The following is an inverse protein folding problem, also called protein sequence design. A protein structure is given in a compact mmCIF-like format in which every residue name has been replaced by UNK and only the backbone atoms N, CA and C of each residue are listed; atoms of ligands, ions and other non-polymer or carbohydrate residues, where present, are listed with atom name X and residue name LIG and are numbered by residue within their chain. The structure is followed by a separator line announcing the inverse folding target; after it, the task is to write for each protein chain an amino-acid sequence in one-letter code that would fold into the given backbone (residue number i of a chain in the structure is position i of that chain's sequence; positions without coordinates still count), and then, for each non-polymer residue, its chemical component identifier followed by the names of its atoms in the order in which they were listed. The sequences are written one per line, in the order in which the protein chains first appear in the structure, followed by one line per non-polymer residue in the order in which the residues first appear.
data_IF_576460730576
#
_entry.id   IF_576460730576
#
_cell.length_a   1.000
_cell.length_b   1.000
_cell.length_c   1.000
_cell.angle_alpha   90.00
_cell.angle_beta   90.00
_cell.angle_gamma   90.00
#
_symmetry.space_group_name_H-M   'P 1'
#
loop_
_entity.id
_entity.type
_entity.pdbx_description
1 polymer ?
#
# COMPACT_ATOMS: atom_id res chain seq x y z
N UNK A 1 -16.87 6.59 27.24
CA UNK A 1 -15.99 7.36 26.86
C UNK A 1 -16.80 8.36 26.24
N UNK A 2 -16.98 10.08 26.44
CA UNK A 2 -17.55 10.67 25.42
C UNK A 2 -17.44 10.96 23.85
N UNK A 3 -18.52 10.45 23.07
CA UNK A 3 -18.43 10.19 21.69
C UNK A 3 -18.56 12.27 21.40
N UNK A 4 -17.28 12.66 21.19
CA UNK A 4 -17.23 14.30 20.34
C UNK A 4 -18.04 14.21 19.06
N UNK A 5 -19.02 15.32 18.67
CA UNK A 5 -18.81 15.60 17.17
C UNK A 5 -17.79 15.81 16.65
N UNK A 6 -17.15 15.61 15.58
CA UNK A 6 -15.93 16.48 15.05
C UNK A 6 -15.19 15.39 14.77
N UNK A 7 -14.64 14.59 15.87
CA UNK A 7 -13.61 13.55 16.36
C UNK A 7 -13.68 12.33 15.66
N UNK A 8 -12.34 11.97 15.06
CA UNK A 8 -12.05 10.91 14.09
C UNK A 8 -12.53 9.29 15.23
N UNK A 9 -13.23 8.64 14.33
CA UNK A 9 -12.94 7.50 15.48
C UNK A 9 -12.56 5.92 14.11
N UNK A 10 -11.87 4.63 15.00
CA UNK A 10 -11.76 3.83 13.89
C UNK A 10 -12.87 3.49 14.28
N UNK A 11 -13.77 2.26 13.36
CA UNK A 11 -14.72 1.35 13.34
C UNK A 11 -14.78 0.25 12.33
N UNK A 12 -15.61 -0.47 12.42
CA UNK A 12 -15.63 -2.11 11.93
C UNK A 12 -16.93 -1.67 11.48
N UNK A 13 -17.05 -2.26 9.85
CA UNK A 13 -18.36 -2.20 9.22
C UNK A 13 -18.83 -3.53 9.80
N UNK A 14 -20.34 -3.48 10.30
CA UNK A 14 -21.09 -4.75 10.84
C UNK A 14 -22.05 -4.83 9.19
N UNK A 15 -22.81 -3.86 9.03
CA UNK A 15 -23.56 -3.98 7.96
C UNK A 15 -23.02 -3.38 6.60
N UNK A 16 -23.78 -3.44 5.70
CA UNK A 16 -23.83 -2.53 4.55
C UNK A 16 -24.86 -2.62 3.97
N UNK A 17 -25.85 -1.51 3.42
CA UNK A 17 -27.01 -1.35 2.59
C UNK A 17 -27.22 -0.62 1.64
N UNK A 18 -28.45 -0.19 0.85
CA UNK A 18 -28.04 0.68 -0.39
C UNK A 18 -28.23 1.71 -0.32
N UNK A 19 -29.02 2.11 0.82
CA UNK A 19 -28.80 3.61 2.00
C UNK A 19 -27.57 3.81 2.58
N UNK A 20 -26.46 2.72 2.84
CA UNK A 20 -25.35 3.45 3.42
C UNK A 20 -24.28 1.70 4.34
N UNK A 21 -23.91 2.42 5.14
CA UNK A 21 -23.07 1.45 5.85
C UNK A 21 -23.00 1.74 7.62
N UNK A 22 -23.72 0.24 8.13
CA UNK A 22 -23.32 0.35 9.66
C UNK A 22 -21.78 0.05 10.08
N UNK A 23 -21.50 1.01 11.10
CA UNK A 23 -19.92 0.71 11.57
C UNK A 23 -20.20 0.87 13.27
N UNK A 24 -19.80 -0.08 13.75
CA UNK A 24 -19.60 -0.11 15.08
C UNK A 24 -18.40 0.78 15.33
N UNK A 25 -18.51 1.29 16.47
CA UNK A 25 -17.24 2.51 17.67
C UNK A 25 -17.11 1.34 18.29
N UNK A 26 -15.62 2.00 18.60
CA UNK A 26 -15.19 1.14 20.02
C UNK A 26 -15.69 2.03 21.73
N UNK A 27 -16.76 1.24 22.10
CA UNK A 27 -17.47 1.75 23.14
C UNK A 27 -19.19 0.96 23.24
N UNK A 28 -19.51 0.78 22.41
CA UNK A 28 -20.14 0.04 21.77
C UNK A 28 -21.52 0.51 21.53
N UNK A 29 -21.27 1.74 20.89
CA UNK A 29 -22.13 2.82 19.84
C UNK A 29 -21.87 2.23 18.63
N UNK A 30 -22.99 2.45 18.00
CA UNK A 30 -23.32 2.03 16.76
C UNK A 30 -23.69 3.37 15.60
N UNK A 31 -22.77 3.71 14.83
CA UNK A 31 -23.05 4.68 13.77
C UNK A 31 -23.39 4.09 12.37
N UNK A 32 -24.46 5.46 12.00
CA UNK A 32 -24.48 4.94 9.98
C UNK A 32 -23.75 5.98 9.35
N UNK A 33 -23.21 5.68 8.56
CA UNK A 33 -23.06 6.19 7.27
C UNK A 33 -23.93 6.43 6.20
N UNK A 34 -23.94 7.55 5.72
CA UNK A 34 -25.01 7.64 4.24
C UNK A 34 -24.24 7.69 3.34
N UNK A 35 -24.80 6.64 1.76
CA UNK A 35 -24.34 6.45 0.94
C UNK A 35 -23.76 8.32 0.16
N UNK A 36 -24.20 9.20 0.61
CA UNK A 36 -23.56 10.45 0.26
C UNK A 36 -22.53 11.24 1.04
N UNK A 37 -22.10 10.29 2.32
CA UNK A 37 -21.23 10.76 3.01
C UNK A 37 -19.64 9.14 3.01
N UNK A 38 -20.00 8.46 2.43
CA UNK A 38 -19.03 7.46 2.14
C UNK A 38 -17.88 7.87 0.57
N UNK A 39 -18.35 8.34 -0.24
CA UNK A 39 -17.54 8.85 -1.15
C UNK A 39 -18.20 10.10 -2.05
N UNK A 40 -17.18 11.23 -2.62
CA UNK A 40 -17.65 12.48 -3.17
C UNK A 40 -18.38 11.57 -4.60
N UNK A 41 -17.91 10.47 -4.90
CA UNK A 41 -18.80 10.15 -6.13
C UNK A 41 -19.33 9.48 -6.15
N UNK A 42 -20.78 9.29 -6.94
CA UNK A 42 -21.97 8.14 -7.26
C UNK A 42 -21.33 7.23 -6.86
N UNK A 43 -21.94 6.81 -6.30
CA UNK A 43 -21.45 4.84 -5.46
C UNK A 43 -22.77 4.28 -6.16
N UNK A 44 -22.57 3.53 -7.30
CA UNK A 44 -23.63 2.33 -7.86
C UNK A 44 -23.48 1.20 -6.79
N UNK A 45 -22.69 0.67 -6.43
CA UNK A 45 -22.48 -0.44 -5.45
C UNK A 45 -21.46 -0.09 -4.08
N UNK A 46 -22.08 -0.14 -2.99
CA UNK A 46 -21.82 0.15 -2.23
C UNK A 46 -20.37 -0.91 -1.41
N UNK A 47 -20.81 -2.00 -2.09
CA UNK A 47 -20.35 -3.32 -1.89
C UNK A 47 -18.93 -3.41 -2.23
N UNK A 48 -18.64 -2.37 -3.25
CA UNK A 48 -17.57 -2.56 -3.93
C UNK A 48 -16.38 -1.72 -3.31
N UNK A 49 -17.30 -0.70 -2.75
CA UNK A 49 -16.15 0.25 -1.96
C UNK A 49 -16.08 0.10 -0.46
N UNK A 50 -16.81 -0.80 0.18
CA UNK A 50 -16.75 -0.75 1.47
C UNK A 50 -17.37 -2.32 1.26
N UNK A 51 -16.33 -3.34 2.59
CA UNK A 51 -16.84 -4.76 2.76
C UNK A 51 -17.00 -5.13 4.63
N UNK A 52 -17.85 -5.33 4.83
CA UNK A 52 -18.02 -6.36 5.81
C UNK A 52 -16.98 -6.86 6.98
N UNK A 53 -16.67 -6.10 8.12
CA UNK A 53 -15.59 -6.48 8.68
C UNK A 53 -14.47 -5.72 8.44
N UNK A 54 -14.85 -4.97 7.77
CA UNK A 54 -13.34 -4.01 7.34
C UNK A 54 -13.24 -2.73 8.11
N UNK A 55 -12.24 -2.37 8.26
CA UNK A 55 -11.49 -1.58 9.80
C UNK A 55 -11.48 -0.34 8.89
N UNK A 56 -12.82 0.70 9.56
CA UNK A 56 -12.18 2.48 8.42
C UNK A 56 -12.89 3.20 9.53
N UNK A 57 -11.73 4.51 8.98
CA UNK A 57 -11.56 5.85 10.37
C UNK A 57 -13.11 6.72 9.25
N UNK A 58 -13.50 7.07 10.12
CA UNK A 58 -15.00 7.94 10.12
C UNK A 58 -14.76 9.16 11.30
N UNK A 59 -15.22 10.14 10.88
CA UNK A 59 -15.59 11.33 11.50
C UNK A 59 -17.04 11.29 11.70
N UNK A 60 -17.07 11.91 13.45
CA UNK A 60 -18.86 12.30 13.59
C UNK A 60 -19.36 13.28 13.35
N UNK A 61 -20.25 13.12 12.60
CA UNK A 61 -20.97 14.89 11.96
C UNK A 61 -22.14 14.65 13.01
N UNK A 62 -22.95 14.02 13.94
CA UNK A 62 -23.53 14.06 14.86
C UNK A 62 -23.95 12.67 15.62
N UNK A 63 -24.30 13.37 16.86
CA UNK A 63 -24.67 12.46 17.81
C UNK A 63 -26.11 12.45 18.42
N UNK A 64 -26.89 11.52 18.30
CA UNK A 64 -28.38 11.80 18.74
C UNK A 64 -28.30 11.48 19.98
N UNK A 65 -29.96 11.62 20.58
CA UNK A 65 -30.23 11.13 22.03
C UNK A 65 -30.23 9.58 22.25
N UNK A 66 -30.84 8.93 21.11
CA UNK A 66 -31.03 8.01 20.90
C UNK A 66 -30.09 6.49 20.78
N UNK A 67 -28.77 7.33 20.58
CA UNK A 67 -27.38 6.85 20.88
C UNK A 67 -27.34 6.18 19.06
N UNK A 68 -27.69 6.97 18.20
CA UNK A 68 -27.37 6.93 16.60
C UNK A 68 -26.29 7.89 16.62
N UNK A 69 -25.10 7.51 15.78
CA UNK A 69 -24.28 8.71 15.67
C UNK A 69 -23.96 8.93 14.05
N UNK A 70 -24.42 9.93 13.50
CA UNK A 70 -24.11 10.49 12.17
C UNK A 70 -22.82 10.00 11.54
N UNK A 71 -21.76 9.23 10.94
CA UNK A 71 -20.61 9.16 10.68
C UNK A 71 -20.16 9.80 8.95
N UNK A 72 -19.43 10.27 8.82
CA UNK A 72 -18.68 10.40 7.64
C UNK A 72 -17.70 9.83 7.66
N UNK A 73 -17.34 9.26 6.27
CA UNK A 73 -16.06 8.81 5.69
C UNK A 73 -15.62 9.19 5.05
N UNK A 74 -16.04 10.52 4.13
CA UNK A 74 -15.68 11.59 2.86
C UNK A 74 -14.37 12.26 4.01
N UNK A 75 -15.46 12.97 4.82
CA UNK A 75 -14.83 14.17 5.90
C UNK A 75 -13.75 13.65 6.81
N UNK A 76 -13.58 11.95 6.99
CA UNK A 76 -12.24 11.43 7.73
C UNK A 76 -11.18 11.46 6.58
N UNK A 77 -11.16 11.38 5.14
CA UNK A 77 -10.43 11.39 4.17
C UNK A 77 -9.80 12.41 3.90
N UNK A 78 -9.99 13.27 4.66
CA UNK A 78 -9.38 14.68 4.37
C UNK A 78 -7.86 14.64 4.50
N UNK A 79 -6.99 14.03 4.72
CA UNK A 79 -6.17 13.21 4.86
C UNK A 79 -5.42 12.27 4.09
N UNK A 80 -4.59 12.06 2.98
CA UNK A 80 -4.36 11.08 1.93
C UNK A 80 -3.27 10.15 3.31
N UNK A 81 -3.57 9.09 4.01
CA UNK A 81 -2.99 8.26 4.91
C UNK A 81 -2.94 7.25 3.77
N UNK A 82 -1.38 7.44 3.77
CA UNK A 82 -0.47 6.60 3.14
C UNK A 82 -0.87 5.52 3.19
N UNK A 83 -1.64 4.32 2.84
CA UNK A 83 -1.50 2.73 2.99
C UNK A 83 0.06 2.83 2.97
N UNK A 84 -0.02 1.95 4.40
CA UNK A 84 1.17 1.19 4.02
C UNK A 84 1.02 0.07 2.96
N UNK A 85 1.66 0.85 1.22
CA UNK A 85 1.74 -0.12 0.33
C UNK A 85 2.51 -1.22 0.94
N UNK A 86 2.07 -2.22 1.17
CA UNK A 86 2.56 -3.29 1.40
C UNK A 86 3.23 -3.74 -0.72
N UNK A 87 3.76 -2.89 -0.74
CA UNK A 87 4.89 -3.15 -1.81
C UNK A 87 5.96 -3.77 -1.22
N UNK A 88 6.00 -4.78 -1.24
CA UNK A 88 7.10 -6.06 -0.77
C UNK A 88 7.80 -5.93 -2.46
N UNK A 89 8.59 -4.51 -2.89
CA UNK A 89 9.71 -4.06 -3.62
C UNK A 89 10.69 -4.68 -2.78
N UNK A 90 11.00 -5.99 -3.28
CA UNK A 90 12.16 -6.49 -2.94
C UNK A 90 13.35 -5.88 -3.15
N UNK A 91 13.98 -4.27 -2.18
CA UNK A 91 15.25 -3.80 -2.65
C UNK A 91 16.00 -5.01 -3.04
N UNK A 92 16.13 -4.82 -4.40
CA UNK A 92 17.82 -6.10 -4.55
C UNK A 92 18.49 -5.58 -3.61
N UNK A 93 18.86 -6.66 -3.27
CA UNK A 93 19.70 -7.10 -1.98
C UNK A 93 21.25 -6.38 -2.44
N UNK A 94 22.19 -5.86 -1.57
CA UNK A 94 23.12 -5.34 -1.60
C UNK A 94 24.06 -6.41 -2.70
N UNK A 95 24.44 -7.48 -2.16
CA UNK A 95 24.41 -8.62 -2.38
C UNK A 95 24.21 -9.07 -3.82
N UNK A 96 22.81 -8.85 -4.68
CA UNK A 96 22.56 -8.75 -5.39
C UNK A 96 23.46 -8.06 -7.13
N UNK A 97 23.26 -6.91 -6.20
CA UNK A 97 24.66 -5.83 -7.29
C UNK A 97 26.04 -6.37 -7.26
N UNK A 98 26.66 -7.12 -5.93
CA UNK A 98 27.72 -7.25 -6.02
C UNK A 98 28.12 -8.47 -7.34
N UNK A 99 27.16 -9.24 -6.60
CA UNK A 99 27.47 -10.57 -7.71
C UNK A 99 27.43 -10.49 -9.19
N UNK A 100 26.18 -9.70 -9.99
CA UNK A 100 26.49 -9.00 -10.98
C UNK A 100 27.93 -8.13 -11.67
N UNK A 101 28.02 -7.62 -10.14
CA UNK A 101 29.59 -6.35 -10.81
C UNK A 101 30.75 -7.82 -10.69
N UNK A 102 30.86 -8.65 -10.16
CA UNK A 102 31.78 -9.57 -9.95
C UNK A 102 31.90 -10.25 -11.14
N UNK A 103 30.60 -10.68 -11.70
CA UNK A 103 30.08 -11.39 -12.53
C UNK A 103 31.01 -10.58 -14.37
N UNK A 104 30.47 -8.87 -14.26
CA UNK A 104 31.17 -8.17 -15.10
C UNK A 104 32.24 -8.49 -15.37
N UNK A 105 32.95 -8.45 -14.16
CA UNK A 105 34.81 -8.15 -13.68
C UNK A 105 35.72 -8.93 -14.68
N UNK A 106 35.01 -10.31 -14.03
CA UNK A 106 35.95 -11.69 -13.98
C UNK A 106 35.41 -12.25 -16.19
N UNK A 107 34.29 -11.18 -16.63
CA UNK A 107 34.72 -11.58 -18.57
C UNK A 107 35.19 -10.45 -18.83
N UNK A 108 35.60 -9.38 -18.43
CA UNK A 108 36.62 -8.57 -19.03
C UNK A 108 37.88 -8.76 -18.68
N UNK A 109 38.36 -9.24 -17.54
CA UNK A 109 39.68 -9.68 -17.27
C UNK A 109 39.97 -10.69 -18.48
N UNK A 110 39.26 -11.80 -18.72
CA UNK A 110 38.99 -13.02 -19.45
C UNK A 110 39.36 -12.18 -21.36
N UNK A 111 38.56 -11.48 -21.34
CA UNK A 111 38.81 -10.89 -22.78
C UNK A 111 40.63 -10.43 -22.28
N UNK A 112 40.83 -9.61 -21.64
CA UNK A 112 41.78 -8.56 -21.36
C UNK A 112 43.26 -9.72 -21.75
N UNK A 113 42.72 -11.10 -21.20
CA UNK A 113 43.98 -11.81 -20.91
C UNK A 113 43.96 -12.87 -21.91
N UNK A 114 42.82 -13.24 -22.94
CA UNK A 114 43.31 -13.75 -24.14
C UNK A 114 43.49 -12.74 -25.00
N UNK A 115 43.76 -11.59 -24.70
CA UNK A 115 44.09 -10.54 -26.08
C UNK A 115 45.62 -10.07 -25.70
N UNK A 116 45.96 -10.23 -24.55
CA UNK A 116 47.61 -10.30 -24.25
C UNK A 116 48.26 -11.41 -24.13
N UNK A 117 47.80 -12.90 -24.06
CA UNK A 117 48.34 -14.29 -24.74
C UNK A 117 48.48 -14.31 -26.06
N UNK A 118 47.27 -13.61 -26.78
CA UNK A 118 47.25 -13.71 -27.97
C UNK A 118 48.50 -13.00 -29.01
N UNK A 119 48.78 -11.89 -28.78
CA UNK A 119 50.20 -10.88 -28.83
C UNK A 119 52.22 -11.56 -28.73
N UNK A 120 51.69 -12.64 -27.54
CA UNK A 120 53.08 -13.42 -27.05
C UNK A 120 53.43 -14.58 -27.83
N UNK A 121 52.54 -15.29 -28.60
CA UNK A 121 52.63 -16.83 -28.87
C UNK A 121 53.32 -16.81 -30.28
N UNK A 122 53.71 -16.02 -31.21
CA UNK A 122 53.75 -16.00 -32.19
C UNK A 122 55.42 -15.74 -32.72
N UNK A 123 56.35 -16.30 -32.29
CA UNK A 123 57.61 -16.28 -32.61
C UNK A 123 58.52 -17.40 -32.68
N UNK A 124 58.02 -18.72 -33.05
CA UNK A 124 58.59 -20.04 -33.33
C UNK A 124 58.59 -20.74 -34.15
N UNK A 125 58.98 -20.37 -35.37
CA UNK A 125 59.26 -21.37 -36.48
C UNK A 125 60.27 -20.54 -37.70
N UNK A 126 61.64 -20.12 -37.50
CA UNK A 126 62.62 -20.51 -38.75
C UNK A 126 63.79 -19.91 -37.76
N UNK A 127 64.86 -21.16 -38.10
CA UNK A 127 66.12 -21.11 -38.10
C UNK A 127 66.35 -22.55 -37.72
N UNK A 128 67.34 -23.21 -39.36
CA UNK A 128 67.30 -24.65 -39.24
C UNK A 128 67.38 -24.63 -40.46
#
# INVERSE_FOLDING_TARGET
MSIEVGSKLQGKITGITNFGAFVELPGGSTGLVHISEVADNYVKDINEHLKVGDQVEVKVINVEKDGKIGLSIKKAKDRPQARPRNDFRPKESFEQKMNKFLKDSEDRLSSLKRNTESKRGGRGARRG
#
